data_IF_534811736553
#
_entry.id   IF_534811736553
#
_cell.length_a   1.000
_cell.length_b   1.000
_cell.length_c   1.000
_cell.angle_alpha   90.00
_cell.angle_beta   90.00
_cell.angle_gamma   90.00
#
_symmetry.space_group_name_H-M   'P 1'
#
loop_
_entity.id
_entity.type
_entity.pdbx_description
1 polymer ?
#
# COMPACT_ATOMS: atom_id res chain seq x y z
N UNK A 1 -8.07 14.51 -20.66
CA UNK A 1 -8.51 14.44 -22.19
C UNK A 1 -9.73 14.76 -21.85
N UNK A 2 -10.75 15.70 -23.13
CA UNK A 2 -12.47 15.67 -23.18
C UNK A 2 -12.65 14.44 -24.42
N UNK A 3 -13.63 14.28 -24.85
CA UNK A 3 -13.89 13.28 -25.92
C UNK A 3 -13.17 11.86 -26.34
N UNK A 4 -12.43 11.61 -25.00
CA UNK A 4 -11.61 10.45 -25.34
C UNK A 4 -12.56 9.34 -25.20
N UNK A 5 -11.70 8.33 -25.97
CA UNK A 5 -11.42 6.46 -26.14
C UNK A 5 -10.44 6.14 -25.40
N UNK A 6 -10.86 4.84 -24.96
CA UNK A 6 -10.69 3.83 -24.57
C UNK A 6 -11.12 2.46 -24.64
N UNK A 7 -9.81 1.90 -25.78
CA UNK A 7 -10.19 0.24 -26.31
C UNK A 7 -9.60 -0.68 -25.52
N UNK A 8 -10.08 -1.40 -25.32
CA UNK A 8 -9.52 -2.78 -24.31
C UNK A 8 -9.13 -4.16 -25.34
N UNK A 9 -7.82 -5.05 -25.47
CA UNK A 9 -8.33 -6.13 -25.73
C UNK A 9 -7.39 -6.60 -25.25
N UNK A 10 -8.44 -8.09 -24.53
CA UNK A 10 -8.27 -9.04 -23.58
C UNK A 10 -8.11 -8.40 -22.46
N UNK A 11 -6.17 -8.68 -21.93
CA UNK A 11 -6.36 -7.91 -20.72
C UNK A 11 -5.26 -6.81 -20.87
N UNK A 12 -5.00 -6.29 -22.12
CA UNK A 12 -4.30 -4.98 -22.27
C UNK A 12 -4.67 -4.04 -23.20
N UNK A 13 -4.66 -2.95 -22.83
CA UNK A 13 -5.15 -1.75 -23.72
C UNK A 13 -4.63 -1.28 -24.83
N UNK A 14 -5.43 -1.50 -26.17
CA UNK A 14 -5.38 -0.98 -27.46
C UNK A 14 -5.07 0.28 -27.30
N UNK A 15 -5.55 0.87 -27.20
CA UNK A 15 -5.91 2.62 -27.64
C UNK A 15 -6.23 3.20 -26.34
N UNK A 16 -6.10 4.61 -26.39
CA UNK A 16 -6.27 5.10 -25.22
C UNK A 16 -5.68 6.94 -25.85
N UNK A 17 -7.21 7.76 -26.22
CA UNK A 17 -6.41 9.14 -26.88
C UNK A 17 -7.85 9.52 -27.22
N UNK A 18 -7.92 10.64 -28.37
CA UNK A 18 -9.21 11.16 -28.87
C UNK A 18 -9.76 10.24 -29.77
N UNK A 19 -11.40 10.11 -29.57
CA UNK A 19 -12.00 9.10 -30.28
C UNK A 19 -11.90 9.12 -31.77
N UNK A 20 -11.62 10.87 -32.43
CA UNK A 20 -10.93 10.42 -34.02
C UNK A 20 -10.23 9.52 -34.22
N UNK A 21 -9.03 9.31 -33.00
CA UNK A 21 -8.10 8.38 -33.48
C UNK A 21 -7.95 7.36 -33.07
N UNK A 22 -9.49 6.77 -32.65
CA UNK A 22 -9.84 5.42 -32.24
C UNK A 22 -9.61 4.28 -33.55
N UNK A 23 -9.41 3.19 -33.08
CA UNK A 23 -9.49 2.31 -34.45
C UNK A 23 -11.05 1.67 -33.94
N UNK A 24 -11.62 1.40 -35.64
CA UNK A 24 -12.33 0.77 -36.01
C UNK A 24 -12.85 -0.38 -35.21
N UNK A 25 -13.97 -0.63 -34.49
CA UNK A 25 -14.14 -1.33 -33.29
C UNK A 25 -14.77 -2.38 -34.69
N UNK A 26 -14.51 -4.07 -34.50
CA UNK A 26 -14.92 -5.17 -34.62
C UNK A 26 -16.45 -5.50 -34.70
N UNK A 27 -16.83 -5.82 -35.48
CA UNK A 27 -18.61 -6.21 -35.24
C UNK A 27 -18.53 -7.35 -33.97
N UNK A 28 -19.36 -6.83 -33.11
CA UNK A 28 -19.82 -7.19 -31.88
C UNK A 28 -19.20 -6.50 -30.28
N UNK A 29 -18.12 -5.68 -30.48
CA UNK A 29 -17.37 -5.46 -29.82
C UNK A 29 -18.70 -3.95 -28.86
N UNK A 30 -18.86 -4.71 -27.60
CA UNK A 30 -19.64 -3.72 -26.57
C UNK A 30 -18.80 -2.05 -26.27
N UNK A 31 -19.56 -1.25 -26.56
CA UNK A 31 -19.16 0.06 -26.26
C UNK A 31 -19.61 0.98 -25.08
N UNK A 32 -19.19 1.28 -24.23
CA UNK A 32 -19.75 2.04 -23.33
C UNK A 32 -19.42 3.59 -23.13
N UNK A 33 -20.57 4.27 -23.25
CA UNK A 33 -20.43 5.98 -23.18
C UNK A 33 -20.74 6.14 -21.31
N UNK A 34 -19.37 6.74 -20.97
CA UNK A 34 -19.04 7.48 -19.53
C UNK A 34 -18.54 8.62 -19.87
N UNK A 35 -19.27 9.10 -18.57
CA UNK A 35 -18.97 10.78 -18.14
C UNK A 35 -17.36 10.70 -17.88
N UNK A 36 -16.54 9.80 -17.63
CA UNK A 36 -15.18 9.48 -17.19
C UNK A 36 -14.93 8.34 -17.38
N UNK A 37 -13.29 8.14 -17.50
CA UNK A 37 -12.41 7.07 -17.75
C UNK A 37 -11.17 7.44 -17.32
N UNK A 38 -10.66 6.76 -16.51
CA UNK A 38 -9.36 6.91 -15.78
C UNK A 38 -8.72 5.30 -15.34
N UNK A 39 -7.42 5.47 -15.19
CA UNK A 39 -6.83 3.72 -14.85
C UNK A 39 -7.32 3.77 -13.64
N UNK A 40 -7.36 2.17 -13.38
CA UNK A 40 -7.47 1.07 -12.13
C UNK A 40 -6.24 1.83 -11.38
N UNK A 41 -7.36 1.90 -9.70
CA UNK A 41 -6.80 2.54 -8.71
C UNK A 41 -5.79 1.40 -8.14
N UNK A 42 -4.56 2.12 -7.31
CA UNK A 42 -3.70 1.62 -6.29
C UNK A 42 -3.45 2.22 -5.42
N UNK A 43 -3.35 0.73 -4.10
CA UNK A 43 -3.07 0.69 -2.71
C UNK A 43 -1.84 0.27 -2.61
N UNK A 44 -0.28 1.23 -2.44
CA UNK A 44 0.86 1.28 -1.83
C UNK A 44 1.31 0.40 -0.85
N UNK A 45 0.16 0.67 0.13
CA UNK A 45 0.33 -0.09 1.49
C UNK A 45 -0.86 -0.45 2.28
N UNK A 46 -0.92 -1.70 2.12
CA UNK A 46 -2.11 -2.33 2.79
C UNK A 46 -1.18 -3.74 3.08
N UNK A 47 -2.33 -4.32 3.89
CA UNK A 47 -2.22 -5.29 4.24
C UNK A 47 -3.22 -6.17 5.03
N UNK A 48 -3.12 -7.69 4.20
CA UNK A 48 -4.25 -8.42 4.06
C UNK A 48 -3.76 -9.68 5.56
N UNK A 49 -4.30 -8.97 6.95
CA UNK A 49 -3.87 -9.74 7.99
C UNK A 49 -5.10 -10.44 7.89
N UNK A 50 -6.15 -10.52 8.09
CA UNK A 50 -7.64 -11.04 8.47
C UNK A 50 -7.49 -11.07 10.44
N UNK A 51 -7.32 -9.17 10.66
CA UNK A 51 -7.26 -9.41 11.98
C UNK A 51 -8.23 -8.25 12.25
N UNK A 52 -9.54 -8.58 12.96
CA UNK A 52 -10.22 -7.64 13.34
C UNK A 52 -10.66 -6.81 14.78
N UNK A 53 -9.94 -7.49 16.20
CA UNK A 53 -9.18 -6.29 17.15
C UNK A 53 -8.32 -5.65 16.52
N UNK A 54 -8.59 -4.11 17.30
CA UNK A 54 -7.58 -2.81 17.28
C UNK A 54 -6.20 -3.33 17.92
N UNK A 55 -6.03 -4.50 18.72
CA UNK A 55 -5.26 -5.03 19.61
C UNK A 55 -4.60 -6.26 18.53
N UNK A 56 -3.02 -6.01 18.41
CA UNK A 56 -1.66 -6.97 17.33
C UNK A 56 -1.87 -8.60 18.24
N UNK A 57 -2.21 -8.59 19.66
CA UNK A 57 -2.29 -9.97 19.94
C UNK A 57 -3.17 -11.03 19.20
N UNK A 58 -4.59 -10.24 18.55
CA UNK A 58 -5.92 -11.06 18.11
C UNK A 58 -5.09 -11.78 16.77
N UNK A 59 -3.56 -11.14 16.41
CA UNK A 59 -3.33 -12.29 15.44
C UNK A 59 -1.91 -13.54 15.86
N UNK A 60 -1.80 -13.33 17.08
CA UNK A 60 -1.09 -14.64 17.59
C UNK A 60 -1.96 -15.25 18.23
N UNK A 61 -3.18 -15.29 18.05
CA UNK A 61 -4.48 -15.55 19.17
C UNK A 61 -6.05 -16.13 17.57
N UNK A 62 -5.61 -16.42 16.49
CA UNK A 62 -6.16 -16.37 15.54
C UNK A 62 -5.30 -17.30 14.80
N UNK A 63 -5.84 -18.67 13.94
CA UNK A 63 -5.60 -19.28 13.05
C UNK A 63 -5.11 -18.95 11.49
N UNK A 64 -3.89 -19.13 10.47
CA UNK A 64 -3.84 -18.95 9.56
C UNK A 64 -5.26 -18.96 8.23
N UNK A 65 -5.63 -20.47 9.17
CA UNK A 65 -6.89 -20.62 7.62
C UNK A 65 -8.21 -19.27 8.19
N UNK A 66 -7.92 -19.03 9.52
CA UNK A 66 -9.34 -18.04 9.76
C UNK A 66 -8.48 -16.70 8.61
N UNK A 67 -7.64 -16.35 9.16
CA UNK A 67 -7.02 -14.93 8.76
C UNK A 67 -6.96 -14.98 7.28
N UNK A 68 -6.85 -16.01 6.86
CA UNK A 68 -6.73 -16.20 4.77
C UNK A 68 -8.55 -16.37 4.79
N UNK A 69 -9.68 -16.57 5.50
CA UNK A 69 -10.72 -16.82 5.08
C UNK A 69 -11.53 -15.08 4.95
N UNK A 70 -11.03 -14.66 6.09
CA UNK A 70 -11.65 -13.31 5.95
C UNK A 70 -10.34 -12.34 4.87
N UNK A 71 -9.48 -12.47 4.62
CA UNK A 71 -8.48 -11.85 4.02
C UNK A 71 -9.57 -11.62 2.63
N UNK A 72 -10.47 -12.72 2.35
CA UNK A 72 -10.48 -13.38 0.44
C UNK A 72 -11.95 -12.09 0.42
N UNK A 73 -12.40 -11.67 1.48
CA UNK A 73 -13.61 -10.72 1.48
C UNK A 73 -13.23 -9.47 1.06
N UNK A 74 -12.08 -9.19 1.89
CA UNK A 74 -11.30 -7.93 1.83
C UNK A 74 -10.54 -7.68 0.30
N UNK A 75 -10.01 -8.44 -0.35
CA UNK A 75 -9.44 -8.50 -1.50
C UNK A 75 -10.27 -8.15 -2.64
N UNK A 76 -11.51 -8.72 -2.46
CA UNK A 76 -12.85 -8.45 -3.26
C UNK A 76 -13.42 -7.03 -3.06
N UNK A 77 -13.24 -6.18 -1.53
CA UNK A 77 -13.99 -5.18 -1.16
C UNK A 77 -12.69 -3.75 -1.76
N UNK A 78 -12.06 -4.01 -1.40
CA UNK A 78 -10.78 -3.30 -2.87
C UNK A 78 -11.21 -3.14 -3.94
N UNK A 79 -10.95 -4.54 -4.90
CA UNK A 79 -11.58 -4.32 -5.75
C UNK A 79 -12.81 -3.87 -5.99
N UNK A 80 -13.94 -4.27 -5.33
CA UNK A 80 -15.02 -3.29 -5.76
C UNK A 80 -15.34 -2.29 -5.57
N UNK A 81 -14.19 -1.06 -4.36
CA UNK A 81 -13.86 -0.09 -5.04
C UNK A 81 -13.40 0.55 -5.38
N UNK A 82 -12.55 -0.19 -6.94
CA UNK A 82 -12.07 0.75 -7.66
C UNK A 82 -10.66 0.88 -7.86
N UNK A 83 -10.00 -0.42 -6.71
CA UNK A 83 -8.67 -0.68 -6.85
C UNK A 83 -8.44 -2.03 -7.47
N UNK A 84 -7.59 -1.96 -8.41
CA UNK A 84 -7.58 -3.13 -9.05
C UNK A 84 -5.97 -3.46 -9.15
N UNK A 85 -5.30 -3.09 -8.00
CA UNK A 85 -3.95 -2.82 -7.73
C UNK A 85 -3.64 -3.11 -6.50
N UNK A 86 -2.98 -3.81 -5.48
CA UNK A 86 -2.41 -3.63 -4.12
C UNK A 86 -1.11 -4.22 -3.94
N UNK A 87 -0.60 -3.31 -3.31
CA UNK A 87 0.96 -3.67 -2.66
C UNK A 87 0.68 -3.99 -1.65
N UNK A 88 0.66 -5.18 -1.10
CA UNK A 88 0.43 -5.94 -0.01
C UNK A 88 2.11 -5.86 1.06
N UNK A 89 2.20 -4.99 1.95
CA UNK A 89 3.43 -4.49 2.67
C UNK A 89 4.05 -5.95 3.35
N UNK A 90 2.44 -6.04 4.45
CA UNK A 90 2.83 -7.24 5.75
C UNK A 90 1.46 -8.26 5.50
N UNK A 91 1.25 -9.59 5.06
CA UNK A 91 0.11 -10.14 5.80
C UNK A 91 0.15 -11.37 4.11
N UNK A 92 -0.79 -11.90 4.10
CA UNK A 92 -1.30 -12.73 3.39
C UNK A 92 -1.26 -12.56 1.89
N UNK A 93 -0.49 -11.78 1.42
CA UNK A 93 -1.28 -11.03 -0.01
C UNK A 93 -0.28 -11.95 -1.14
N UNK A 94 1.20 -12.04 -0.56
CA UNK A 94 1.96 -13.12 -0.99
C UNK A 94 0.78 -14.42 -1.42
N UNK A 95 0.41 -14.95 -0.12
CA UNK A 95 -0.63 -16.11 -1.03
C UNK A 95 -2.17 -16.05 -1.45
N UNK A 96 -2.14 -14.61 -1.42
CA UNK A 96 -3.59 -14.43 -1.83
C UNK A 96 -3.97 -13.95 -3.23
N UNK A 97 -2.63 -13.49 -3.94
CA UNK A 97 -1.90 -13.51 -4.97
C UNK A 97 -2.21 -14.30 -6.22
N UNK A 98 -1.49 -15.87 -5.74
CA UNK A 98 -1.84 -16.43 -6.80
C UNK A 98 -3.12 -17.02 -7.06
N UNK A 99 -3.96 -17.40 -5.98
CA UNK A 99 -5.92 -17.74 -5.85
C UNK A 99 -6.62 -16.80 -6.71
N UNK A 100 -5.88 -15.15 -6.32
CA UNK A 100 -6.64 -14.23 -7.43
C UNK A 100 -6.53 -14.05 -8.68
N UNK A 101 -4.68 -14.58 -9.75
CA UNK A 101 -4.21 -14.56 -10.56
C UNK A 101 -5.10 -15.83 -11.37
N UNK A 102 -5.14 -17.12 -10.67
CA UNK A 102 -5.77 -18.23 -11.57
C UNK A 102 -7.40 -18.14 -11.32
N UNK A 103 -7.70 -17.01 -10.82
CA UNK A 103 -9.14 -16.91 -10.75
C UNK A 103 -10.68 -17.52 -9.71
N UNK A 104 -9.57 -18.02 -8.61
CA UNK A 104 -10.62 -18.80 -7.30
C UNK A 104 -11.02 -17.70 -6.62
N UNK A 105 -10.93 -16.32 -6.68
CA UNK A 105 -11.28 -15.53 -5.92
C UNK A 105 -11.23 -14.55 -6.41
N UNK A 106 -12.15 -13.32 -6.46
CA UNK A 106 -12.25 -12.19 -6.67
C UNK A 106 -11.32 -11.27 -5.92
N UNK A 107 -10.23 -10.25 -6.93
CA UNK A 107 -9.45 -9.36 -6.14
C UNK A 107 -8.67 -9.08 -6.65
N UNK A 108 -7.42 -7.92 -6.48
CA UNK A 108 -7.03 -7.08 -7.02
C UNK A 108 -5.59 -7.64 -7.68
N UNK A 109 -4.79 -7.60 -8.25
CA UNK A 109 -3.38 -7.05 -8.63
C UNK A 109 -3.11 -7.41 -7.33
N UNK A 110 -2.13 -8.30 -6.73
CA UNK A 110 -1.37 -8.32 -5.24
C UNK A 110 0.02 -8.72 -5.57
N UNK A 111 0.73 -7.30 -4.82
CA UNK A 111 2.19 -7.53 -4.82
C UNK A 111 2.73 -7.52 -3.51
N UNK A 112 2.48 -8.65 -3.06
CA UNK A 112 3.17 -9.04 -1.48
C UNK A 112 4.22 -8.62 -0.93
N UNK A 113 4.97 -8.58 -0.30
CA UNK A 113 5.91 -8.61 0.55
C UNK A 113 6.11 -9.37 1.74
N UNK A 114 5.18 -10.43 1.85
CA UNK A 114 5.14 -11.28 3.08
C UNK A 114 5.36 -11.10 4.63
N UNK A 115 6.64 -11.24 5.23
CA UNK A 115 6.68 -10.83 6.73
C UNK A 115 7.17 -9.63 6.17
N UNK A 116 7.22 -8.68 7.15
CA UNK A 116 7.68 -7.60 7.28
C UNK A 116 9.54 -7.59 8.06
N UNK A 117 10.68 -7.69 7.95
CA UNK A 117 11.64 -8.02 8.82
C UNK A 117 11.52 -6.55 9.86
N UNK A 118 12.19 -6.91 11.04
CA UNK A 118 12.61 -6.17 12.30
C UNK A 118 13.32 -6.70 12.37
N UNK A 119 14.40 -6.02 13.68
CA UNK A 119 15.00 -6.32 14.87
C UNK A 119 14.02 -6.59 16.15
N UNK A 120 14.84 -7.40 16.64
CA UNK A 120 14.02 -7.82 18.22
C UNK A 120 13.93 -6.27 18.87
N UNK A 121 13.16 -6.73 19.65
CA UNK A 121 12.49 -5.53 20.41
C UNK A 121 12.07 -3.97 19.43
N UNK A 122 12.09 -4.50 17.86
CA UNK A 122 11.73 -3.36 17.13
C UNK A 122 10.37 -3.57 16.92
N UNK A 123 9.60 -2.43 15.63
CA UNK A 123 8.23 -2.29 15.29
C UNK A 123 7.43 -3.46 14.84
N UNK A 124 7.78 -4.72 14.59
CA UNK A 124 6.87 -5.84 14.36
C UNK A 124 7.01 -7.15 14.86
N UNK A 125 7.48 -6.84 16.32
CA UNK A 125 8.14 -7.42 17.58
C UNK A 125 6.54 -7.11 18.54
N UNK A 126 6.31 -8.40 18.89
CA UNK A 126 5.29 -8.65 19.71
C UNK A 126 5.74 -8.93 21.20
N UNK A 127 6.32 -7.67 21.79
CA UNK A 127 6.85 -7.79 23.16
C UNK A 127 6.52 -8.17 24.57
N UNK A 128 5.04 -8.62 24.47
CA UNK A 128 4.85 -8.88 25.37
C UNK A 128 4.15 -10.64 25.47
N UNK A 129 4.87 -11.28 24.66
CA UNK A 129 4.96 -12.56 24.72
C UNK A 129 6.68 -12.74 24.56
N UNK A 130 7.49 -13.84 25.25
CA UNK A 130 8.59 -14.26 24.44
C UNK A 130 9.13 -14.45 23.31
N UNK A 131 10.54 -13.96 23.10
CA UNK A 131 10.71 -14.11 21.75
C UNK A 131 10.83 -15.04 21.02
N UNK A 132 11.07 -16.93 21.80
CA UNK A 132 10.90 -17.70 21.24
C UNK A 132 9.44 -18.39 20.88
N UNK A 133 8.24 -18.00 21.02
CA UNK A 133 7.11 -17.50 20.54
C UNK A 133 6.86 -17.12 19.19
N UNK A 134 7.28 -15.62 19.57
CA UNK A 134 7.27 -14.87 17.93
C UNK A 134 8.56 -15.96 17.05
N UNK A 135 9.73 -16.30 17.13
CA UNK A 135 9.92 -17.09 16.37
C UNK A 135 9.26 -18.10 15.95
N UNK A 136 8.53 -18.90 16.70
CA UNK A 136 7.31 -19.85 16.47
C UNK A 136 6.56 -19.68 15.23
N UNK A 137 5.87 -18.52 15.47
CA UNK A 137 4.84 -18.03 15.04
C UNK A 137 5.54 -17.74 13.84
N UNK A 138 6.45 -16.88 13.40
CA UNK A 138 7.39 -16.59 12.07
C UNK A 138 7.48 -17.73 11.32
N UNK A 139 8.07 -19.04 12.36
CA UNK A 139 8.33 -20.13 11.32
C UNK A 139 6.95 -21.09 11.13
N UNK A 140 5.83 -20.66 12.05
CA UNK A 140 4.75 -21.19 11.38
C UNK A 140 3.90 -20.24 10.49
N UNK A 141 4.50 -19.40 9.41
CA UNK A 141 4.00 -18.52 8.42
C UNK A 141 3.07 -17.20 8.57
N UNK A 142 3.36 -16.67 10.09
CA UNK A 142 3.02 -15.57 10.72
C UNK A 142 3.57 -14.56 9.90
N UNK A 143 3.24 -12.95 9.35
CA UNK A 143 3.77 -12.35 8.40
C UNK A 143 4.75 -11.47 9.75
N UNK A 144 5.48 -11.93 10.48
CA UNK A 144 6.45 -11.00 11.58
C UNK A 144 7.86 -11.83 11.06
N UNK A 145 8.68 -11.02 10.82
CA UNK A 145 9.95 -12.30 11.06
C UNK A 145 11.37 -11.01 11.58
N UNK A 146 11.50 -11.49 13.12
CA UNK A 146 12.63 -11.08 13.92
C UNK A 146 13.95 -11.52 12.93
N UNK A 147 14.76 -10.31 13.11
CA UNK A 147 16.97 -11.07 12.25
C UNK A 147 17.28 -10.10 13.62
N UNK A 148 18.31 -10.41 14.01
CA UNK A 148 19.24 -9.81 14.42
C UNK A 148 21.15 -9.92 14.07
N UNK A 149 21.45 -9.16 13.38
CA UNK A 149 23.07 -8.98 12.51
C UNK A 149 22.59 -9.32 11.33
N UNK A 150 23.50 -9.16 10.41
CA UNK A 150 23.66 -9.13 8.87
C UNK A 150 23.53 -10.71 8.39
N UNK A 151 23.64 -11.78 9.33
CA UNK A 151 23.48 -13.48 8.51
C UNK A 151 21.95 -13.19 8.63
N UNK A 152 21.51 -12.87 9.55
CA UNK A 152 19.63 -13.35 10.00
C UNK A 152 18.99 -12.27 9.22
N UNK A 153 19.55 -11.05 8.77
CA UNK A 153 18.71 -10.30 8.03
C UNK A 153 19.00 -10.74 5.97
N UNK A 154 19.89 -11.16 6.17
CA UNK A 154 20.05 -12.01 4.50
C UNK A 154 19.31 -12.83 4.43
N UNK A 155 19.23 -13.81 5.46
CA UNK A 155 18.01 -14.76 5.98
C UNK A 155 16.49 -14.55 5.50
N UNK A 156 16.47 -13.69 6.35
CA UNK A 156 14.92 -12.80 6.36
C UNK A 156 14.25 -12.45 5.00
N UNK A 157 15.54 -11.73 4.14
CA UNK A 157 15.18 -11.36 2.96
C UNK A 157 15.02 -12.61 1.50
N UNK A 158 15.61 -13.66 1.98
CA UNK A 158 15.53 -14.65 1.48
C UNK A 158 14.72 -15.66 1.79
N UNK A 159 13.93 -15.70 2.68
CA UNK A 159 12.86 -16.32 2.99
C UNK A 159 11.47 -15.64 2.34
N UNK A 160 11.45 -14.16 2.35
CA UNK A 160 10.50 -13.73 1.38
C UNK A 160 10.41 -14.36 0.18
N UNK A 161 11.56 -14.10 -0.36
CA UNK A 161 11.83 -14.28 -1.56
C UNK A 161 11.28 -15.11 -1.95
N UNK A 162 11.93 -16.46 -1.55
CA UNK A 162 11.40 -17.61 -1.32
C UNK A 162 9.63 -17.82 -1.69
N UNK A 163 8.72 -17.22 -0.93
CA UNK A 163 7.46 -16.86 -0.89
C UNK A 163 6.93 -16.34 -2.04
N UNK A 164 7.94 -15.65 -3.17
CA UNK A 164 7.60 -15.28 -3.92
C UNK A 164 7.73 -13.69 -4.10
N UNK A 165 7.76 -12.97 -2.58
CA UNK A 165 7.95 -11.72 -2.83
C UNK A 165 7.78 -10.78 -3.62
N UNK A 166 7.44 -9.67 -3.71
CA UNK A 166 7.39 -8.91 -5.06
C UNK A 166 8.07 -7.14 -4.71
N UNK A 167 8.09 -7.22 -3.40
CA UNK A 167 8.56 -6.03 -2.54
C UNK A 167 9.39 -6.69 -1.36
N UNK A 168 10.48 -6.25 -0.49
CA UNK A 168 10.81 -6.39 0.72
C UNK A 168 10.25 -5.15 1.81
N UNK A 169 9.78 -5.11 2.72
CA UNK A 169 9.60 -4.60 3.88
C UNK A 169 10.22 -4.45 5.36
N UNK A 170 10.84 -3.40 5.83
CA UNK A 170 11.30 -3.65 6.59
C UNK A 170 10.95 -2.30 7.80
N UNK A 171 11.47 -2.42 9.13
CA UNK A 171 10.73 -1.73 10.24
C UNK A 171 12.21 -0.90 10.21
N UNK A 172 12.19 0.26 10.00
CA UNK A 172 13.47 0.71 10.09
C UNK A 172 13.55 2.38 11.46
N UNK A 173 12.55 2.35 11.58
CA UNK A 173 11.96 3.18 13.02
C UNK A 173 10.68 2.48 13.78
N UNK A 174 11.12 2.99 15.23
CA UNK A 174 9.60 2.44 15.91
C UNK A 174 8.69 2.56 15.48
N UNK A 175 7.35 2.11 16.09
CA UNK A 175 6.46 2.33 15.51
C UNK A 175 4.89 2.73 15.97
N UNK A 176 3.82 3.30 15.84
CA UNK A 176 2.55 3.67 16.66
C UNK A 176 2.03 2.68 17.71
N UNK A 177 1.71 1.66 17.33
CA UNK A 177 1.25 -0.01 17.97
C UNK A 177 1.97 -0.44 18.46
N UNK A 178 3.27 -0.66 18.48
CA UNK A 178 3.92 -1.65 19.73
C UNK A 178 4.39 -1.35 20.60
N UNK A 179 4.58 -1.93 21.61
CA UNK A 179 4.71 -1.81 22.97
C UNK A 179 5.51 -0.69 23.37
N UNK A 180 6.78 -0.73 22.98
CA UNK A 180 8.45 -0.75 24.05
C UNK A 180 8.72 0.10 22.97
N UNK A 181 8.64 -0.22 21.77
CA UNK A 181 9.58 1.10 20.61
C UNK A 181 9.23 2.45 20.71
N UNK A 182 10.07 3.01 20.08
CA UNK A 182 9.51 4.75 20.03
C UNK A 182 9.55 5.18 18.38
N UNK A 183 8.48 5.65 17.72
CA UNK A 183 8.64 6.32 16.83
C UNK A 183 9.47 6.89 15.67
N UNK A 184 10.15 7.91 16.48
CA UNK A 184 11.55 8.77 16.61
C UNK A 184 13.14 7.86 16.39
N UNK A 185 12.61 6.81 16.84
CA UNK A 185 14.36 5.80 17.28
C UNK A 185 14.31 5.01 16.04
N UNK A 186 15.54 5.23 15.08
CA UNK A 186 15.90 4.22 14.37
C UNK A 186 16.08 3.23 14.71
N UNK A 187 15.44 1.90 13.90
CA UNK A 187 15.42 0.31 14.03
C UNK A 187 16.21 -0.18 12.87
N UNK A 188 17.48 -1.73 13.55
CA UNK A 188 18.33 -2.12 12.51
C UNK A 188 19.49 -0.84 12.47
N UNK A 189 20.57 -1.57 12.08
CA UNK A 189 21.80 -0.38 12.21
C UNK A 189 21.80 -0.53 11.04
N UNK A 190 22.82 0.38 10.35
CA UNK A 190 22.88 1.20 9.00
C UNK A 190 23.52 -0.30 8.22
N UNK A 191 24.47 -1.35 8.55
CA UNK A 191 25.03 -2.21 7.79
C UNK A 191 23.90 -3.40 7.79
N UNK A 192 22.96 -3.48 8.81
CA UNK A 192 21.71 -4.44 8.14
C UNK A 192 21.04 -3.91 6.95
N UNK A 193 20.48 -2.78 7.17
CA UNK A 193 20.07 -2.26 6.18
C UNK A 193 20.57 -2.33 4.82
N UNK A 194 21.73 -1.74 4.48
CA UNK A 194 22.73 -2.07 3.81
C UNK A 194 22.85 -3.49 3.32
N UNK A 195 22.47 -4.11 3.98
CA UNK A 195 22.36 -5.77 3.76
C UNK A 195 20.88 -6.30 3.04
N UNK A 196 20.03 -5.99 3.55
CA UNK A 196 18.87 -6.11 3.14
C UNK A 196 18.72 -5.43 1.76
N UNK A 197 18.84 -3.85 1.69
CA UNK A 197 18.45 -3.54 0.14
C UNK A 197 19.80 -4.36 -0.70
N UNK A 198 20.58 -4.62 -0.16
CA UNK A 198 21.52 -4.95 -1.07
C UNK A 198 21.11 -6.48 -1.45
N UNK A 199 20.66 -7.45 -0.51
CA UNK A 199 19.98 -8.57 -1.22
C UNK A 199 18.81 -8.58 -2.01
N UNK A 200 18.28 -7.58 -1.24
CA UNK A 200 16.57 -7.30 -2.05
C UNK A 200 17.14 -7.60 -3.76
N UNK A 201 17.86 -5.96 -3.74
CA UNK A 201 18.93 -5.58 -5.51
C UNK A 201 19.05 -6.85 -5.97
N UNK A 202 19.95 -7.64 -5.32
CA UNK A 202 20.45 -9.01 -6.29
C UNK A 202 19.25 -10.25 -6.64
N UNK A 203 17.98 -9.71 -6.66
CA UNK A 203 16.88 -10.57 -7.18
C UNK A 203 15.95 -9.47 -7.54
N UNK A 204 16.73 -8.00 -7.72
CA UNK A 204 15.24 -7.11 -8.31
C UNK A 204 14.14 -6.53 -7.81
N UNK A 205 14.22 -6.76 -6.73
CA UNK A 205 13.09 -6.43 -5.69
C UNK A 205 13.55 -5.00 -4.83
N UNK A 206 13.00 -3.92 -4.50
CA UNK A 206 13.04 -2.92 -3.63
C UNK A 206 12.85 -2.79 -2.54
N UNK A 207 13.47 -2.19 -1.55
CA UNK A 207 12.81 -1.83 0.14
C UNK A 207 12.04 -1.07 0.67
N UNK A 208 10.86 -1.09 1.02
CA UNK A 208 9.91 -0.61 1.60
C UNK A 208 10.51 0.03 2.88
N UNK A 209 10.50 0.87 3.68
CA UNK A 209 10.86 1.15 5.01
C UNK A 209 9.96 1.78 5.74
N UNK A 210 9.40 1.57 6.94
CA UNK A 210 8.63 1.86 7.79
C UNK A 210 9.43 2.97 8.80
N UNK A 211 8.97 4.09 8.18
CA UNK A 211 9.54 5.45 9.35
C UNK A 211 9.04 6.14 9.71
N UNK A 212 9.36 6.58 10.85
CA UNK A 212 8.52 8.14 11.21
C UNK A 212 9.37 8.73 11.66
N UNK A 213 10.49 8.53 12.79
CA UNK A 213 11.68 9.28 13.05
C UNK A 213 12.56 9.70 12.15
N UNK A 214 13.16 10.92 11.82
CA UNK A 214 14.21 11.74 10.92
C UNK A 214 15.50 10.58 11.05
N UNK A 215 15.96 9.87 12.05
CA UNK A 215 17.03 8.31 12.37
C UNK A 215 16.68 7.59 11.38
N UNK A 216 15.89 7.16 11.50
CA UNK A 216 15.24 6.26 10.81
C UNK A 216 15.21 6.74 9.37
N UNK A 217 14.30 7.23 8.98
CA UNK A 217 14.16 7.73 7.25
C UNK A 217 15.24 8.27 6.42
N UNK A 218 16.26 8.67 7.60
CA UNK A 218 18.00 9.08 6.90
C UNK A 218 18.32 7.66 6.75
N UNK A 219 18.76 6.90 8.01
CA UNK A 219 18.81 5.74 7.43
C UNK A 219 18.97 4.96 6.35
N UNK A 220 17.26 4.71 5.93
CA UNK A 220 16.75 4.19 5.09
C UNK A 220 16.83 4.36 3.28
N UNK A 221 16.87 5.95 3.60
CA UNK A 221 17.55 6.87 2.61
C UNK A 221 18.78 6.31 2.27
N UNK A 222 19.95 6.58 2.91
CA UNK A 222 21.47 6.03 3.23
C UNK A 222 21.68 4.77 2.41
N UNK A 223 20.95 4.08 3.36
CA UNK A 223 21.32 2.24 2.39
C UNK A 223 20.70 2.01 1.29
N UNK A 224 19.72 3.18 0.57
CA UNK A 224 18.99 3.02 -1.06
C UNK A 224 17.48 2.41 -0.80
N UNK A 225 16.75 2.07 0.69
CA UNK A 225 15.09 1.94 0.17
C UNK A 225 14.66 3.09 -0.78
N UNK A 226 13.55 2.06 -1.35
CA UNK A 226 13.29 2.69 -2.94
C UNK A 226 11.86 3.72 -2.36
N UNK A 227 11.42 3.08 -1.48
CA UNK A 227 9.74 3.43 -1.18
C UNK A 227 10.26 3.77 0.66
N UNK A 228 9.52 5.38 0.75
CA UNK A 228 9.29 5.34 2.67
C UNK A 228 7.79 5.22 2.83
N UNK A 229 7.63 5.07 3.89
CA UNK A 229 6.27 4.90 4.38
C UNK A 229 6.21 5.71 5.58
N UNK A 230 5.12 6.07 6.07
CA UNK A 230 4.31 7.17 6.67
C UNK A 230 5.37 8.62 6.63
N UNK A 231 6.94 8.72 6.53
CA UNK A 231 7.60 9.92 6.72
C UNK A 231 7.31 11.09 8.10
N UNK A 232 7.07 9.94 9.02
CA UNK A 232 6.36 11.47 9.64
C UNK A 232 7.05 12.58 10.32
N UNK A 233 8.34 12.54 10.28
CA UNK A 233 9.45 12.93 10.56
C UNK A 233 10.15 13.86 9.47
N UNK A 234 9.75 14.11 8.19
CA UNK A 234 10.33 14.35 7.41
C UNK A 234 10.48 15.98 7.09
N UNK A 235 12.00 16.51 7.29
CA UNK A 235 12.15 18.10 7.19
C UNK A 235 13.18 17.91 6.00
N UNK A 236 13.49 19.38 5.27
CA UNK A 236 14.13 19.89 4.40
C UNK A 236 15.55 19.32 3.82
N UNK A 237 16.57 18.63 4.80
CA UNK A 237 17.53 17.51 4.66
C UNK A 237 16.99 15.99 4.18
N UNK A 238 15.84 15.65 4.84
CA UNK A 238 15.45 14.54 4.42
C UNK A 238 14.90 14.00 3.06
N UNK A 239 13.73 15.33 2.80
CA UNK A 239 13.46 15.90 1.44
C UNK A 239 14.06 15.47 0.15
N UNK A 240 15.19 16.72 0.62
CA UNK A 240 16.24 16.98 -0.38
C UNK A 240 16.95 15.66 -0.53
N UNK A 241 17.23 14.66 0.07
CA UNK A 241 17.63 13.16 0.04
C UNK A 241 16.89 12.22 -0.69
N UNK A 242 15.34 12.09 -0.44
CA UNK A 242 14.04 11.68 -1.56
C UNK A 242 14.23 12.16 -2.97
N UNK A 243 14.06 13.35 -3.17
CA UNK A 243 14.58 13.46 -4.36
C UNK A 243 15.79 13.11 -5.28
N UNK A 244 16.96 13.36 -4.38
CA UNK A 244 18.00 13.22 -4.89
C UNK A 244 17.97 11.18 -5.24
N UNK A 245 17.43 10.71 -4.04
CA UNK A 245 17.83 9.20 -4.20
C UNK A 245 16.41 8.79 -5.64
N UNK A 246 15.97 9.78 -5.61
CA UNK A 246 14.32 9.30 -5.92
C UNK A 246 13.40 8.63 -5.31
N UNK A 247 13.49 8.50 -4.05
CA UNK A 247 12.93 7.67 -3.45
C UNK A 247 11.78 8.36 -3.13
N UNK A 248 10.38 7.12 -3.07
CA UNK A 248 8.73 7.34 -3.18
C UNK A 248 8.29 7.51 -1.80
N UNK A 249 7.26 8.24 -1.72
CA UNK A 249 7.09 8.57 -0.09
C UNK A 249 5.49 8.13 -0.74
N UNK A 250 5.26 7.12 0.74
CA UNK A 250 3.72 6.69 0.55
C UNK A 250 3.60 7.03 2.01
N UNK A 251 2.11 8.04 2.31
CA UNK A 251 2.26 8.75 3.54
C UNK A 251 1.39 8.08 4.31
N UNK A 252 0.43 7.37 3.87
CA UNK A 252 -0.80 6.44 4.90
C UNK A 252 -1.59 7.73 5.80
N UNK A 253 -1.73 9.08 5.30
CA UNK A 253 -2.82 9.76 6.27
C UNK A 253 -3.95 9.40 6.65
N UNK A 254 -4.80 8.25 6.03
CA UNK A 254 -5.90 7.76 6.05
C UNK A 254 -5.41 7.13 8.02
N UNK A 255 -4.28 6.03 8.05
CA UNK A 255 -4.35 5.19 9.38
C UNK A 255 -4.80 6.33 10.09
N UNK A 256 -3.51 7.35 10.25
CA UNK A 256 -3.22 8.65 11.47
C UNK A 256 -4.55 9.10 11.58
N UNK A 257 -5.49 9.75 10.62
CA UNK A 257 -6.59 10.20 10.91
C UNK A 257 -7.72 9.64 11.24
N UNK A 258 -7.71 8.07 11.43
CA UNK A 258 -8.29 6.98 11.47
C UNK A 258 -8.42 6.84 13.24
N UNK A 259 -6.90 6.55 13.32
CA UNK A 259 -6.58 6.21 14.67
C UNK A 259 -6.32 7.06 15.82
N UNK A 260 -6.88 8.43 15.18
CA UNK A 260 -6.96 9.95 15.81
C UNK A 260 -8.35 10.19 16.41
N UNK A 261 -9.42 9.74 15.06
CA UNK A 261 -10.58 9.70 15.01
C UNK A 261 -11.50 8.41 15.69
N UNK A 262 -11.09 7.35 16.27
CA UNK A 262 -12.11 6.45 15.85
C UNK A 262 -11.26 5.74 17.31
N UNK A 263 -9.75 5.89 17.64
CA UNK A 263 -9.06 5.02 18.80
C UNK A 263 -9.72 5.08 20.06
N UNK A 264 -9.98 6.15 20.62
CA UNK A 264 -10.96 5.94 21.85
C UNK A 264 -12.45 5.27 21.51
N UNK A 265 -12.75 5.19 20.80
CA UNK A 265 -14.42 4.21 20.77
C UNK A 265 -14.06 2.89 20.27
N UNK A 266 -12.83 2.66 19.85
CA UNK A 266 -12.41 1.37 19.17
C UNK A 266 -11.74 0.90 19.95
N UNK A 267 -10.86 1.13 20.83
CA UNK A 267 -10.12 0.49 22.20
C UNK A 267 -8.71 -0.09 22.05
N UNK A 268 -8.13 1.32 21.09
CA UNK A 268 -7.07 0.74 20.68
C UNK A 268 -6.20 0.71 21.79
N UNK A 269 -5.07 0.57 22.17
CA UNK A 269 -4.35 0.65 23.45
C UNK A 269 -3.62 2.30 24.10
N UNK A 270 -3.58 2.41 25.04
CA UNK A 270 -3.81 3.69 25.93
C UNK A 270 -2.02 4.15 25.15
N UNK A 271 -0.99 3.44 25.41
CA UNK A 271 0.77 3.90 24.71
C UNK A 271 0.36 4.05 23.32
N UNK A 272 -0.36 3.63 22.06
CA UNK A 272 -0.47 3.49 20.80
C UNK A 272 -1.41 4.97 20.40
N UNK A 273 -2.23 4.89 21.37
CA UNK A 273 -3.05 6.45 20.93
C UNK A 273 -2.05 7.78 21.69
N UNK A 274 -1.00 7.73 22.57
CA UNK A 274 -0.82 8.56 23.03
C UNK A 274 0.07 8.96 21.79
N UNK A 275 1.38 7.65 21.35
CA UNK A 275 1.96 8.11 20.25
C UNK A 275 1.32 8.42 18.92
N UNK A 276 -0.10 8.06 18.39
CA UNK A 276 -0.37 9.03 17.36
C UNK A 276 -0.82 10.20 17.37
N UNK A 277 -1.60 11.09 18.67
CA UNK A 277 -1.72 11.89 18.78
C UNK A 277 -0.79 13.11 19.00
N UNK A 278 0.73 12.47 19.66
CA UNK A 278 1.85 13.04 19.39
C UNK A 278 2.54 13.42 17.74
N UNK A 279 2.08 12.21 16.82
CA UNK A 279 3.08 12.40 15.86
C UNK A 279 1.40 12.99 14.27
N UNK A 280 0.39 13.33 14.78
CA UNK A 280 -0.31 13.60 13.98
C UNK A 280 -0.73 14.54 12.94
N UNK A 281 0.05 16.07 13.81
CA UNK A 281 0.15 16.88 12.87
C UNK A 281 1.24 17.81 12.91
N UNK A 282 2.40 16.65 13.19
CA UNK A 282 3.80 16.37 12.49
C UNK A 282 3.81 16.05 11.42
N UNK A 283 3.04 14.72 11.12
CA UNK A 283 2.76 14.15 9.80
C UNK A 283 2.05 14.87 8.80
N UNK A 284 0.99 15.88 8.86
CA UNK A 284 0.43 16.31 7.96
C UNK A 284 1.45 17.36 7.65
N UNK A 285 2.39 17.92 8.61
CA UNK A 285 3.13 19.18 8.00
C UNK A 285 4.37 18.60 7.02
N UNK A 286 4.70 17.79 7.42
CA UNK A 286 6.03 16.57 6.52
C UNK A 286 5.33 16.56 5.44
N UNK A 287 4.39 15.63 5.29
CA UNK A 287 3.76 15.72 3.93
C UNK A 287 3.38 16.72 2.94
N UNK A 288 2.85 18.12 3.66
CA UNK A 288 2.59 19.06 2.82
C UNK A 288 4.00 19.91 2.79
N UNK A 289 5.24 19.59 3.42
CA UNK A 289 6.28 19.47 2.75
C UNK A 289 6.71 18.66 1.93
N UNK A 290 6.49 17.88 1.84
CA UNK A 290 7.40 16.69 0.65
C UNK A 290 6.36 17.11 -0.74
N UNK A 291 5.06 17.56 -0.47
CA UNK A 291 4.19 18.20 -1.61
C UNK A 291 4.95 19.62 -2.42
N UNK A 292 5.41 20.43 -1.64
CA UNK A 292 5.57 21.70 -1.77
C UNK A 292 6.78 21.35 -2.31
N UNK A 293 7.59 20.49 -2.38
CA UNK A 293 9.30 20.63 -2.54
C UNK A 293 9.42 19.52 -3.96
N UNK A 294 8.24 18.90 -4.26
CA UNK A 294 7.78 17.61 -5.58
C UNK A 294 8.22 16.57 -5.20
N UNK A 295 8.58 15.84 -4.39
CA UNK A 295 8.90 14.54 -3.68
C UNK A 295 7.80 13.96 -4.59
N UNK A 296 7.99 12.52 -5.23
CA UNK A 296 7.31 11.73 -6.29
C UNK A 296 6.41 11.05 -4.76
N UNK A 297 5.25 11.24 -4.87
CA UNK A 297 4.12 10.39 -4.00
C UNK A 297 3.20 9.17 -4.84
N UNK A 298 3.45 8.43 -3.87
CA UNK A 298 2.00 7.18 -4.10
C UNK A 298 0.96 7.24 -3.13
N UNK A 299 0.24 6.94 -3.35
CA UNK A 299 -1.33 6.42 -2.53
C UNK A 299 -0.78 5.35 -1.62
N UNK A 300 -0.93 5.12 -0.44
CA UNK A 300 -1.20 3.95 0.48
C UNK A 300 -2.03 4.50 1.78
N UNK A 301 -2.55 3.38 2.40
CA UNK A 301 -3.43 3.76 2.93
C UNK A 301 -3.36 2.87 4.79
N UNK A 302 -2.52 2.32 4.40
CA UNK A 302 -1.93 1.65 5.62
C UNK A 302 -2.74 0.61 6.77
N UNK A 303 -3.72 0.01 5.63
CA UNK A 303 -5.55 -0.65 6.21
C UNK A 303 -4.78 -1.76 6.65
N UNK A 304 -5.25 -2.43 7.89
CA UNK A 304 -4.43 -3.72 8.20
C UNK A 304 -5.94 -4.59 8.71
N UNK A 305 -7.25 -4.02 9.26
CA UNK A 305 -8.30 -4.40 9.70
C UNK A 305 -9.18 -5.04 8.63
N UNK A 306 -10.04 -6.32 9.11
CA UNK A 306 -10.73 -6.58 8.50
C UNK A 306 -12.26 -6.33 8.77
N UNK A 307 -12.93 -6.13 7.92
CA UNK A 307 -14.37 -6.22 8.09
C UNK A 307 -14.92 -4.75 8.06
N UNK A 308 -16.24 -4.26 7.52
CA UNK A 308 -16.29 -3.29 7.51
C UNK A 308 -16.58 -2.24 9.12
N UNK A 309 -16.88 -2.91 9.97
CA UNK A 309 -17.08 -2.00 11.31
C UNK A 309 -15.82 -1.63 12.09
N UNK A 310 -14.72 -2.34 11.12
CA UNK A 310 -13.43 -1.95 12.09
C UNK A 310 -12.40 -0.84 12.10
N UNK A 311 -11.77 0.08 12.23
CA UNK A 311 -10.92 0.75 12.55
C UNK A 311 -10.27 1.75 11.03
N UNK A 312 -9.87 0.73 10.45
CA UNK A 312 -9.42 1.03 9.01
C UNK A 312 -9.90 -0.35 7.96
N UNK A 313 -11.15 0.06 7.53
CA UNK A 313 -11.69 -1.15 6.22
C UNK A 313 -11.35 -1.08 5.28
N UNK A 314 -11.04 -2.03 4.70
CA UNK A 314 -11.01 -2.48 3.10
C UNK A 314 -11.99 -1.63 2.53
N UNK A 315 -12.10 -1.04 0.81
CA UNK A 315 -12.83 -0.77 0.23
C UNK A 315 -12.99 0.80 0.89
N UNK A 316 -12.05 1.20 1.53
CA UNK A 316 -11.99 2.90 2.33
C UNK A 316 -11.05 3.34 1.58
N UNK A 317 -10.01 2.55 0.78
CA UNK A 317 -8.46 3.35 0.52
C UNK A 317 -8.74 4.55 -0.46
N UNK A 318 -9.84 4.73 -0.82
CA UNK A 318 -9.71 6.38 -1.72
C UNK A 318 -10.20 7.49 -0.92
N UNK A 319 -10.37 7.09 0.08
CA UNK A 319 -10.59 8.22 1.58
C UNK A 319 -9.03 8.97 1.82
N UNK A 320 -8.08 8.07 1.19
CA UNK A 320 -6.26 8.56 1.14
C UNK A 320 -6.48 9.87 0.12
N UNK A 321 -7.20 9.54 -0.83
CA UNK A 321 -7.21 10.96 -1.96
C UNK A 321 -7.68 12.51 -1.60
N UNK A 322 -8.58 12.01 -0.41
CA UNK A 322 -9.04 13.10 -0.07
C UNK A 322 -8.08 13.95 0.96
N UNK A 323 -7.64 12.91 1.81
CA UNK A 323 -6.64 13.43 2.24
C UNK A 323 -4.85 14.16 2.15
N UNK A 324 -4.85 13.55 0.95
CA UNK A 324 -3.85 13.92 -0.26
C UNK A 324 -3.92 15.42 -0.82
N UNK A 325 -5.12 15.52 -1.17
CA UNK A 325 -6.13 16.96 -1.66
C UNK A 325 -6.03 18.25 -0.27
N UNK A 326 -5.81 17.58 0.97
CA UNK A 326 -6.21 18.19 2.12
C UNK A 326 -5.21 18.86 2.57
N UNK A 327 -4.09 17.89 1.98
CA UNK A 327 -2.45 18.22 2.49
C UNK A 327 -1.73 18.69 1.37
N UNK A 328 -2.45 19.01 0.33
CA UNK A 328 -2.18 20.95 -0.82
C UNK A 328 -1.79 19.87 -1.87
N UNK A 329 -2.23 18.76 -2.14
CA UNK A 329 -2.04 18.37 -3.87
C UNK A 329 -3.64 19.06 -4.42
N UNK A 330 -3.52 18.67 -5.70
CA UNK A 330 -4.09 19.15 -6.84
C UNK A 330 -5.54 17.72 -7.07
N UNK A 331 -6.52 17.98 -7.20
CA UNK A 331 -7.07 16.47 -7.53
C UNK A 331 -6.16 15.15 -8.05
N UNK A 332 -5.78 16.58 -9.82
CA UNK A 332 -4.85 15.26 -10.59
C UNK A 332 -3.87 14.81 -10.05
N UNK A 333 -2.78 15.61 -9.22
CA UNK A 333 -1.69 15.01 -8.64
C UNK A 333 -2.02 13.95 -7.54
N UNK A 334 -3.21 13.98 -7.09
CA UNK A 334 -3.80 12.53 -5.68
C UNK A 334 -4.29 11.46 -6.86
N UNK A 335 -4.55 11.79 -7.67
CA UNK A 335 -4.87 10.74 -8.86
C UNK A 335 -3.60 10.04 -9.56
N UNK A 336 -2.61 10.87 -9.61
CA UNK A 336 -1.72 10.56 -10.33
C UNK A 336 -0.95 9.23 -9.02
N UNK A 337 -0.89 9.83 -7.59
CA UNK A 337 -0.15 9.35 -6.99
C UNK A 337 -0.70 7.92 -6.67
N UNK A 338 -2.45 7.80 -7.13
CA UNK A 338 -3.06 6.27 -6.88
C UNK A 338 -3.08 5.60 -8.34
N UNK A 339 -2.25 6.21 -9.49
CA UNK A 339 -2.06 5.54 -10.55
C UNK A 339 -0.79 5.67 -11.06
N UNK A 340 -0.36 6.36 -11.88
CA UNK A 340 0.85 7.03 -12.85
C UNK A 340 2.15 6.50 -11.89
N UNK A 341 1.80 6.93 -10.59
CA UNK A 341 3.10 6.86 -9.88
C UNK A 341 3.14 5.19 -9.18
N UNK A 342 2.20 4.77 -8.81
CA UNK A 342 2.00 3.58 -7.89
C UNK A 342 2.35 2.20 -8.59
N UNK A 343 2.61 1.97 -9.92
CA UNK A 343 3.36 0.97 -10.28
C UNK A 343 4.89 0.92 -9.90
N UNK A 344 5.57 2.39 -9.73
CA UNK A 344 6.77 2.95 -9.34
C UNK A 344 7.52 2.21 -7.71
N UNK A 345 6.68 1.75 -6.98
CA UNK A 345 6.83 1.27 -5.72
C UNK A 345 7.16 0.17 -5.63
N UNK A 346 7.11 -0.63 -6.97
CA UNK A 346 7.76 -1.99 -7.33
C UNK A 346 9.19 -2.05 -8.31
N UNK A 347 9.66 -0.75 -7.67
CA UNK A 347 10.76 -0.22 -9.00
C UNK A 347 10.82 -1.86 -10.39
N UNK A 348 12.38 -2.60 -9.99
CA UNK A 348 12.67 -3.31 -11.41
C UNK A 348 10.51 -4.14 -12.00
N UNK A 349 9.97 -4.30 -10.51
CA UNK A 349 8.83 -5.31 -10.57
C UNK A 349 7.59 -4.73 -11.04
N UNK A 350 7.91 -3.80 -11.28
CA UNK A 350 6.90 -2.69 -12.51
C UNK A 350 6.16 -3.03 -12.63
N UNK A 351 4.40 -3.92 -13.28
CA UNK A 351 4.36 -3.69 -14.54
C UNK A 351 4.06 -2.65 -15.50
N UNK A 352 3.51 -2.58 -16.48
CA UNK A 352 2.99 -1.81 -17.28
C UNK A 352 1.47 -1.33 -16.89
N UNK A 353 1.19 -0.36 -16.18
CA UNK A 353 0.40 -0.46 -15.46
C UNK A 353 -0.15 1.27 -14.64
N UNK A 354 -1.28 1.80 -14.74
CA UNK A 354 -1.33 2.73 -13.81
C UNK A 354 -1.51 4.03 -14.72
N UNK A 355 -1.91 3.36 -15.72
CA UNK A 355 -2.09 4.59 -16.91
C UNK A 355 -2.76 4.56 -18.37
N UNK A 356 -3.37 5.28 -19.14
CA UNK A 356 -4.64 4.91 -19.83
C UNK A 356 -3.53 4.48 -21.11
N UNK A 357 -2.93 4.10 -21.27
CA UNK A 357 -2.07 3.76 -22.49
C UNK A 357 -1.74 2.67 -23.40
N UNK A 358 -1.73 2.74 -24.87
CA UNK A 358 -1.66 1.08 -25.35
C UNK A 358 -0.28 0.22 -24.68
N UNK A 359 -0.83 -1.09 -24.50
CA UNK A 359 0.11 -2.21 -24.53
C UNK A 359 0.17 -2.14 -23.06
N UNK A 360 -0.34 -1.10 -22.07
CA UNK A 360 -0.33 -1.50 -20.45
C UNK A 360 -1.72 -2.23 -19.93
N UNK A 361 -1.69 -2.81 -18.92
CA UNK A 361 -2.46 -3.52 -18.04
C UNK A 361 -4.17 -2.67 -18.50
N UNK A 362 -5.08 -3.64 -19.17
CA UNK A 362 -6.84 -2.72 -19.15
C UNK A 362 -7.58 -3.01 -17.82
N UNK A 363 -6.57 -1.95 -16.96
CA UNK A 363 -7.20 -1.89 -15.59
C UNK A 363 -7.77 -0.71 -15.82
N UNK A 364 -9.35 0.00 -15.66
CA UNK A 364 -10.13 1.31 -16.26
C UNK A 364 -11.70 1.09 -15.04
N UNK A 365 -11.52 2.22 -14.88
CA UNK A 365 -12.77 2.86 -14.30
C UNK A 365 -13.60 3.80 -15.31
N UNK A 366 -14.86 3.94 -15.20
CA UNK A 366 -15.76 4.00 -15.54
C UNK A 366 -15.86 5.11 -14.10
N UNK A 367 -16.19 6.42 -14.03
CA UNK A 367 -17.06 7.06 -13.04
C UNK A 367 -17.82 7.89 -13.68
N UNK A 368 -19.25 8.29 -12.39
CA UNK A 368 -20.06 9.49 -12.67
C UNK A 368 -19.88 10.57 -13.00
N UNK A 369 -18.85 11.13 -11.86
CA UNK A 369 -18.92 12.62 -12.00
C UNK A 369 -17.26 12.97 -12.00
N UNK A 370 -17.09 13.87 -12.44
CA UNK A 370 -15.43 14.49 -12.63
C UNK A 370 -14.90 14.83 -11.36
N UNK A 371 -13.89 14.09 -11.34
CA UNK A 371 -12.82 13.83 -9.69
C UNK A 371 -11.90 14.96 -9.89
N UNK A 372 -11.63 15.51 -11.47
CA UNK A 372 -10.91 17.05 -10.55
C UNK A 372 -11.63 18.04 -10.26
N UNK A 373 -13.10 18.04 -10.38
CA UNK A 373 -13.48 19.35 -9.69
C UNK A 373 -13.98 18.60 -7.98
N UNK A 374 -14.00 17.20 -7.71
CA UNK A 374 -14.03 17.04 -6.71
C UNK A 374 -13.93 15.82 -6.14
N UNK A 375 -12.46 15.47 -5.35
CA UNK A 375 -11.53 14.38 -5.17
C UNK A 375 -12.94 13.67 -4.54
N UNK A 376 -13.74 14.13 -3.69
CA UNK A 376 -14.20 13.15 -2.70
C UNK A 376 -15.34 11.80 -3.59
N UNK A 377 -15.73 12.53 -4.65
CA UNK A 377 -16.54 11.62 -5.88
C UNK A 377 -15.78 9.80 -5.69
N UNK A 378 -14.65 10.17 -5.69
CA UNK A 378 -13.51 8.69 -5.76
C UNK A 378 -13.72 7.85 -4.55
N UNK A 379 -13.84 8.94 -3.39
CA UNK A 379 -13.95 8.12 -2.20
C UNK A 379 -15.22 7.49 -1.51
N UNK A 380 -16.18 7.53 -2.47
CA UNK A 380 -17.75 6.95 -2.49
C UNK A 380 -17.91 6.03 -3.79
N UNK A 381 -17.69 4.35 -3.51
CA UNK A 381 -17.80 3.48 -4.21
C UNK A 381 -18.88 4.08 -5.38
N UNK A 382 -20.15 3.98 -5.06
CA UNK A 382 -21.44 4.18 -5.61
C UNK A 382 -21.05 5.09 -6.95
N UNK A 383 -20.21 5.81 -6.75
CA UNK A 383 -20.25 7.09 -7.80
C UNK A 383 -18.94 6.11 -9.18
N UNK A 384 -18.62 5.11 -8.86
CA UNK A 384 -17.80 4.09 -10.09
C UNK A 384 -18.97 3.53 -10.47
N UNK A 385 -19.55 3.71 -11.91
CA UNK A 385 -19.96 2.69 -12.62
C UNK A 385 -19.74 1.50 -13.36
N UNK A 386 -18.18 1.17 -13.27
CA UNK A 386 -18.01 0.08 -13.47
C UNK A 386 -16.38 -0.01 -13.39
N UNK A 387 -16.18 -1.20 -12.91
CA UNK A 387 -14.27 -1.45 -13.03
C UNK A 387 -14.10 -2.41 -13.78
N UNK A 388 -12.83 -2.19 -14.38
CA UNK A 388 -12.44 -3.13 -15.24
C UNK A 388 -11.21 -3.71 -14.84
N UNK A 389 -11.24 -4.88 -14.61
CA UNK A 389 -9.45 -5.70 -14.25
C UNK A 389 -8.78 -6.35 -15.11
N UNK A 390 -7.64 -6.36 -15.53
CA UNK A 390 -7.62 -7.50 -17.08
C UNK A 390 -8.48 -7.40 -18.21
N UNK A 391 -9.53 -6.51 -18.45
CA UNK A 391 -10.36 -6.03 -19.31
C UNK A 391 -11.23 -6.89 -19.38
N UNK A 392 -11.82 -7.79 -17.98
CA UNK A 392 -13.15 -7.92 -17.49
C UNK A 392 -13.83 -7.21 -16.60
N UNK A 393 -15.04 -6.87 -16.35
CA UNK A 393 -16.18 -5.93 -15.81
C UNK A 393 -16.23 -6.92 -14.76
N UNK A 394 -15.71 -6.30 -13.58
CA UNK A 394 -16.02 -6.44 -12.33
C UNK A 394 -17.36 -6.68 -11.67
N UNK A 395 -18.12 -7.55 -11.42
CA UNK A 395 -19.22 -7.39 -10.23
C UNK A 395 -19.50 -7.11 -8.91
N UNK A 396 -20.12 -6.03 -8.86
CA UNK A 396 -20.16 -4.98 -7.97
C UNK A 396 -21.44 -5.02 -6.91
N UNK A 397 -22.14 -6.33 -7.46
CA UNK A 397 -23.30 -6.48 -6.42
C UNK A 397 -23.27 -7.41 -5.02
N UNK A 398 -22.17 -7.88 -5.32
CA UNK A 398 -21.53 -8.18 -3.82
C UNK A 398 -20.92 -7.76 -2.81
N UNK A 399 -20.80 -6.58 -2.37
CA UNK A 399 -20.58 -5.14 -1.68
C UNK A 399 -20.43 -6.00 -0.22
#
# INVERSE_FOLDING_TARGET
MRNGCVVLDGSTIAFAGPIEGAPKAPAGTRAHRVPVVMPGLWDCHGHFMGIRATNVEDLAKTSLPVLTARSVADANRALVAGFTSVRDLVGLGVHLARVVDEGTIPGPHIYGGGAMLSPTAGHGDLHMFPTSYIHALAAAGYFFQLCDGISECLRGVRNQLRLGARVIKVCASGGVMSEMDHPVHQQFSDDELHAIVGEAARAERIVAAHCHGKPGIMAALRAGCGTIEHGSYLDEEAVDLMIQRKAILVPTRYILERLIALGPKMNIPDYAFRKVVAIGDQHKRSLQLAIRKGVRIALGTDIWSTGEGTIAPWGQNAQELVHLVDAGMTPLQAIEAATANAPMTLGPQAPKSGQLKAGYDADVLAVRKDPLGDIAVLASPENLITVWKSGQAIDRSTR
#
